data_IF_225807468140
#
_entry.id   IF_225807468140
#
_cell.length_a   1.000
_cell.length_b   1.000
_cell.length_c   1.000
_cell.angle_alpha   90.00
_cell.angle_beta   90.00
_cell.angle_gamma   90.00
#
_symmetry.space_group_name_H-M   'P 1'
#
loop_
_entity.id
_entity.type
_entity.pdbx_description
1 polymer ?
#
# COMPACT_ATOMS: atom_id res chain seq x y z
N UNK A 1 -1.34 8.93 1.83
CA UNK A 1 -0.78 9.42 2.65
C UNK A 1 -0.50 7.55 3.24
N UNK A 2 0.83 7.33 3.99
CA UNK A 2 0.94 6.35 4.72
C UNK A 2 -0.15 6.31 5.75
N UNK A 3 -1.09 4.68 6.07
CA UNK A 3 -1.67 4.44 6.63
C UNK A 3 -0.97 4.97 8.31
N UNK A 4 -0.29 4.51 8.54
CA UNK A 4 0.37 5.00 9.53
C UNK A 4 0.30 5.75 10.22
N UNK A 5 0.29 7.09 9.42
CA UNK A 5 0.32 8.73 9.40
C UNK A 5 -0.41 9.17 9.55
N UNK A 6 -1.81 8.54 8.62
CA UNK A 6 -3.06 8.84 8.74
C UNK A 6 -3.65 8.50 10.13
N UNK A 7 -3.75 7.61 10.59
CA UNK A 7 -4.03 7.35 12.10
C UNK A 7 -3.59 8.03 12.89
N UNK A 8 -2.17 8.61 12.71
CA UNK A 8 -1.51 9.12 13.89
C UNK A 8 -1.99 10.94 13.86
N UNK A 9 -2.13 11.16 12.60
CA UNK A 9 -2.62 13.02 12.01
C UNK A 9 -4.45 12.70 12.56
N UNK A 10 -5.37 11.67 12.61
CA UNK A 10 -6.41 11.68 12.96
C UNK A 10 -7.22 11.01 13.81
N UNK A 11 -6.80 9.98 14.47
CA UNK A 11 -6.85 9.19 15.80
C UNK A 11 -6.03 9.12 16.12
N UNK A 12 -4.53 10.32 16.48
CA UNK A 12 -3.85 10.27 17.42
C UNK A 12 -2.79 9.18 18.04
N UNK A 13 -3.06 8.39 17.22
CA UNK A 13 -1.90 6.83 17.17
C UNK A 13 -2.64 5.49 17.39
N UNK A 14 -4.13 5.91 17.52
CA UNK A 14 -4.70 4.70 18.69
C UNK A 14 -5.59 4.28 17.27
N UNK A 15 -4.71 3.06 17.09
CA UNK A 15 -5.17 1.68 15.50
C UNK A 15 -6.63 1.17 16.07
N UNK A 16 -6.83 1.28 17.53
CA UNK A 16 -8.21 0.71 17.82
C UNK A 16 -9.38 1.43 17.57
N UNK A 17 -9.27 3.12 17.65
CA UNK A 17 -10.04 3.88 17.28
C UNK A 17 -10.60 3.83 15.61
N UNK A 18 -9.07 4.28 14.86
CA UNK A 18 -9.35 3.80 13.49
C UNK A 18 -10.11 2.25 13.58
N UNK A 19 -9.91 1.36 13.79
CA UNK A 19 -10.28 0.05 13.45
C UNK A 19 -12.03 0.01 13.70
N UNK A 20 -12.64 0.76 14.86
CA UNK A 20 -13.86 0.78 15.52
C UNK A 20 -14.10 1.90 14.25
N UNK A 21 -13.48 2.98 13.93
CA UNK A 21 -14.54 4.06 13.17
C UNK A 21 -14.67 3.30 11.49
N UNK A 22 -13.68 2.55 11.12
CA UNK A 22 -13.87 1.96 9.58
C UNK A 22 -14.37 -0.24 9.86
N UNK A 23 -15.23 -0.63 10.92
CA UNK A 23 -15.57 -1.68 11.54
C UNK A 23 -14.59 -2.48 11.04
N UNK A 24 -13.65 -2.54 11.14
CA UNK A 24 -12.18 -3.91 11.54
C UNK A 24 -11.94 -4.22 12.44
N UNK A 25 -11.62 -4.69 12.47
CA UNK A 25 -10.52 -5.44 13.84
C UNK A 25 -9.17 -4.58 13.76
N UNK A 26 -8.95 -4.44 15.03
CA UNK A 26 -7.48 -3.78 15.06
C UNK A 26 -5.94 -5.05 14.38
N UNK A 27 -6.00 -6.25 14.70
CA UNK A 27 -5.30 -6.91 14.08
C UNK A 27 -5.01 -6.52 12.36
N UNK A 28 -6.33 -6.37 11.73
CA UNK A 28 -5.80 -5.94 9.95
C UNK A 28 -5.23 -4.34 9.94
N UNK A 29 -5.61 -4.01 11.16
CA UNK A 29 -5.23 -2.83 10.83
C UNK A 29 -3.85 -2.64 11.04
N UNK A 30 -3.32 -3.64 12.30
CA UNK A 30 -1.74 -3.36 12.00
C UNK A 30 -1.20 -4.52 10.64
N UNK A 31 -2.12 -5.77 10.16
CA UNK A 31 -1.73 -6.02 8.87
C UNK A 31 -1.26 -5.05 8.14
N UNK A 32 -2.41 -3.37 7.65
CA UNK A 32 -2.48 -2.70 6.59
C UNK A 32 -1.20 -1.55 7.23
N UNK A 33 -0.63 -1.58 8.05
CA UNK A 33 0.62 -0.78 8.78
C UNK A 33 1.76 -1.85 8.17
N UNK A 34 1.77 -3.12 8.58
CA UNK A 34 2.72 -4.01 8.28
C UNK A 34 3.06 -3.74 6.97
N UNK A 35 2.21 -3.96 6.22
CA UNK A 35 2.12 -4.17 4.73
C UNK A 35 2.28 -2.66 3.45
N UNK A 36 2.36 -1.57 4.67
CA UNK A 36 2.96 -0.34 4.29
C UNK A 36 1.66 0.26 2.66
N UNK A 37 0.42 -0.42 3.46
CA UNK A 37 -0.67 0.26 2.92
C UNK A 37 -1.12 1.94 2.84
N UNK A 38 -1.36 2.19 2.16
CA UNK A 38 -1.79 3.96 2.07
C UNK A 38 -3.65 4.66 1.92
N UNK A 39 -3.63 5.53 3.08
CA UNK A 39 -4.81 5.86 2.13
C UNK A 39 -4.99 7.41 1.20
N UNK A 40 -5.32 7.36 -0.10
CA UNK A 40 -5.40 8.22 -1.19
C UNK A 40 -6.97 8.83 -1.11
N UNK A 41 -7.15 9.86 -1.00
CA UNK A 41 -8.52 10.41 -1.19
C UNK A 41 -9.92 9.42 -0.35
N UNK A 42 -9.58 8.88 1.12
CA UNK A 42 -10.42 7.84 2.09
C UNK A 42 -9.99 6.58 1.61
N UNK A 43 -9.76 6.23 0.60
CA UNK A 43 -9.64 4.65 0.38
C UNK A 43 -8.58 4.41 0.48
N UNK A 44 -8.14 3.00 1.36
CA UNK A 44 -7.13 2.00 1.58
C UNK A 44 -6.48 1.54 0.40
N UNK A 45 -5.78 1.76 -0.23
CA UNK A 45 -4.60 1.15 -0.75
C UNK A 45 -3.65 -0.14 -0.70
N UNK A 46 -3.69 -1.41 -1.17
CA UNK A 46 -2.44 -2.00 -0.61
C UNK A 46 -1.70 -2.12 -1.43
N UNK A 47 -0.35 -2.28 -1.47
CA UNK A 47 0.75 -2.26 -2.51
C UNK A 47 0.53 -3.40 -3.21
N UNK A 48 0.73 -3.62 -4.50
CA UNK A 48 0.58 -4.93 -5.48
C UNK A 48 1.56 -4.27 -6.09
N UNK A 49 2.82 -5.13 -5.59
CA UNK A 49 3.68 -5.09 -6.53
C UNK A 49 4.81 -4.01 -5.93
N UNK A 50 6.24 -3.92 -6.30
CA UNK A 50 7.03 -2.55 -6.60
C UNK A 50 7.26 -2.44 -8.23
N UNK A 51 6.95 -1.19 -8.22
CA UNK A 51 7.42 -0.15 -9.33
C UNK A 51 8.84 -0.08 -9.45
N UNK A 52 9.24 -0.37 -10.21
CA UNK A 52 11.16 -0.51 -10.62
C UNK A 52 11.05 1.01 -10.99
N UNK A 53 11.27 2.21 -9.87
CA UNK A 53 11.14 3.36 -10.86
C UNK A 53 12.46 3.84 -11.49
N UNK A 54 12.90 3.72 -12.68
CA UNK A 54 14.01 3.99 -13.37
C UNK A 54 14.23 5.86 -13.12
N UNK A 55 15.48 6.23 -12.44
CA UNK A 55 15.18 7.67 -12.22
C UNK A 55 15.85 8.68 -13.41
N UNK A 56 16.02 7.63 -14.94
CA UNK A 56 15.74 8.24 -16.11
C UNK A 56 14.59 7.57 -16.99
N UNK A 57 13.46 8.57 -17.39
CA UNK A 57 12.22 8.53 -17.55
C UNK A 57 12.45 7.32 -19.03
N UNK A 58 12.66 6.34 -18.99
CA UNK A 58 12.44 5.25 -19.90
C UNK A 58 12.27 3.81 -19.34
N UNK A 59 10.57 4.33 -19.57
CA UNK A 59 10.17 2.34 -19.42
C UNK A 59 10.93 1.38 -20.41
N UNK A 60 11.91 0.37 -19.48
CA UNK A 60 12.32 -0.28 -20.29
C UNK A 60 10.83 -2.01 -19.93
N UNK A 61 10.50 -1.68 -21.30
CA UNK A 61 9.74 -3.04 -21.37
C UNK A 61 10.46 -4.11 -21.99
N UNK A 62 11.22 -4.65 -20.60
CA UNK A 62 11.99 -5.88 -20.32
C UNK A 62 10.82 -7.16 -21.45
N UNK A 63 10.54 -6.75 -22.60
CA UNK A 63 9.40 -8.20 -22.61
C UNK A 63 9.79 -9.41 -23.22
N UNK A 64 9.50 -10.19 -22.17
CA UNK A 64 9.84 -11.59 -21.64
C UNK A 64 9.94 -12.22 -23.14
N UNK A 65 11.00 -12.45 -23.78
CA UNK A 65 10.98 -13.45 -24.97
C UNK A 65 10.37 -14.69 -24.20
N UNK A 66 9.57 -15.02 -24.14
CA UNK A 66 8.83 -16.39 -23.74
C UNK A 66 9.68 -17.38 -25.55
N UNK A 67 10.94 -18.58 -24.87
CA UNK A 67 11.28 -18.75 -26.39
C UNK A 67 9.89 -19.35 -27.16
N UNK A 68 9.90 -19.47 -28.45
CA UNK A 68 9.42 -20.26 -29.62
C UNK A 68 10.78 -21.34 -29.27
N UNK A 69 9.89 -22.30 -28.68
CA UNK A 69 10.96 -23.91 -29.36
C UNK A 69 10.27 -24.47 -30.55
N UNK A 70 11.02 -24.12 -31.96
CA UNK A 70 10.85 -24.78 -32.93
C UNK A 70 11.93 -25.72 -33.19
#
# INVERSE_FOLDING_TARGET
MKIEDFINKYFGGNKSEFARANNVFRQQVNKWVKTGCIIFEGIRYSPRGSVVMNKNNRANVETMTTGIKG
#
